data_IF_990770958215
#
_entry.id   IF_990770958215
#
_cell.length_a   1.000
_cell.length_b   1.000
_cell.length_c   1.000
_cell.angle_alpha   90.00
_cell.angle_beta   90.00
_cell.angle_gamma   90.00
#
_symmetry.space_group_name_H-M   'P 1'
#
loop_
_entity.id
_entity.type
_entity.pdbx_description
1 polymer ?
#
# COMPACT_ATOMS: atom_id res chain seq x y z
N UNK A 1 -10.59 42.71 -4.35
CA UNK A 1 -9.67 42.15 -2.88
C UNK A 1 -10.08 40.54 -3.19
N UNK A 2 -11.55 40.85 -3.05
CA UNK A 2 -12.63 39.51 -2.37
C UNK A 2 -12.60 38.52 -3.71
N UNK A 3 -12.36 38.89 -4.83
CA UNK A 3 -12.81 38.08 -5.73
C UNK A 3 -10.91 36.97 -6.14
N UNK A 4 -10.24 37.59 -5.44
CA UNK A 4 -8.48 37.41 -5.57
C UNK A 4 -8.81 36.38 -4.44
N UNK A 5 -9.49 36.29 -3.16
CA UNK A 5 -9.54 35.71 -2.00
C UNK A 5 -10.21 34.89 -1.86
N UNK A 6 -11.67 34.56 -3.03
CA UNK A 6 -12.46 33.29 -3.41
C UNK A 6 -11.78 32.41 -4.36
N UNK A 7 -10.94 32.90 -5.06
CA UNK A 7 -10.15 32.33 -6.21
C UNK A 7 -8.94 31.07 -5.47
N UNK A 8 -8.43 31.74 -4.74
CA UNK A 8 -7.02 31.32 -3.28
C UNK A 8 -7.71 30.22 -2.81
N UNK A 9 -9.09 30.54 -1.90
CA UNK A 9 -9.57 29.36 -1.31
C UNK A 9 -9.93 28.43 -2.00
N UNK A 10 -10.63 28.75 -3.65
CA UNK A 10 -11.38 27.16 -4.41
C UNK A 10 -9.88 26.54 -4.50
N UNK A 11 -8.68 27.43 -4.94
CA UNK A 11 -7.00 25.96 -5.21
C UNK A 11 -6.81 25.60 -4.03
N UNK A 12 -6.99 26.32 -2.38
CA UNK A 12 -6.73 25.43 -1.80
C UNK A 12 -7.68 23.93 -1.18
N UNK A 13 -8.83 24.45 -1.58
CA UNK A 13 -9.66 23.24 -1.42
C UNK A 13 -9.79 22.50 -2.22
N UNK A 14 -9.50 22.51 -3.29
CA UNK A 14 -9.06 21.31 -3.90
C UNK A 14 -7.45 20.78 -3.87
N UNK A 15 -6.57 21.22 -3.35
CA UNK A 15 -5.30 20.61 -2.83
C UNK A 15 -5.52 19.85 -1.48
N UNK A 16 -6.14 20.57 -0.58
CA UNK A 16 -6.64 19.59 0.34
C UNK A 16 -7.17 18.38 0.24
N UNK A 17 -8.13 18.38 -0.53
CA UNK A 17 -9.16 17.59 -1.06
C UNK A 17 -8.05 16.53 -1.69
N UNK A 18 -7.34 16.70 -2.94
CA UNK A 18 -6.34 15.74 -3.34
C UNK A 18 -4.81 15.23 -2.70
N UNK A 19 -4.65 16.01 -2.02
CA UNK A 19 -3.53 15.61 -0.85
C UNK A 19 -4.54 14.77 0.59
N UNK A 20 -5.58 14.75 0.84
CA UNK A 20 -6.57 13.72 1.54
C UNK A 20 -6.56 12.06 0.62
N UNK A 21 -6.64 12.48 -0.52
CA UNK A 21 -6.87 11.46 -1.16
C UNK A 21 -5.77 10.97 -1.90
N UNK A 22 -4.60 11.56 -1.88
CA UNK A 22 -3.22 11.20 -2.00
C UNK A 22 -2.48 10.07 -1.15
N UNK A 23 -3.31 10.11 -0.04
CA UNK A 23 -2.79 9.30 1.35
C UNK A 23 -3.29 7.83 1.06
N UNK A 24 -4.41 7.72 0.54
CA UNK A 24 -4.49 6.42 -0.05
C UNK A 24 -3.58 5.27 -1.06
N UNK A 25 -2.23 5.73 -0.60
CA UNK A 25 -1.21 4.93 -1.15
C UNK A 25 -1.22 3.05 -1.50
N UNK A 26 -1.48 2.73 -2.32
CA UNK A 26 -1.30 1.42 -2.57
C UNK A 26 -0.92 -0.05 -1.10
N UNK A 27 -1.80 0.34 -0.24
CA UNK A 27 -1.78 -0.78 1.01
C UNK A 27 -2.64 -2.00 0.49
N UNK A 28 -1.69 -2.63 -0.46
CA UNK A 28 -1.45 -4.33 -0.15
C UNK A 28 -1.67 -4.50 1.06
N UNK A 29 -2.80 -4.34 1.97
CA UNK A 29 -2.19 -4.92 3.50
C UNK A 29 -1.67 -6.26 3.54
N UNK A 30 -0.42 -6.27 4.32
CA UNK A 30 0.53 -7.80 4.55
C UNK A 30 -0.98 -8.39 4.97
N UNK A 31 -0.45 -9.62 4.23
CA UNK A 31 -1.76 -10.89 5.17
C UNK A 31 -0.98 -11.35 6.28
N UNK A 32 -1.92 -11.62 7.30
CA UNK A 32 -1.36 -12.42 8.14
C UNK A 32 -0.59 -13.96 7.73
N UNK A 33 -1.29 -14.61 7.18
CA UNK A 33 -1.22 -16.09 6.58
C UNK A 33 -1.24 -16.03 5.03
N UNK A 34 -0.36 -17.25 4.68
CA UNK A 34 0.31 -17.44 3.24
C UNK A 34 -1.26 -17.35 2.34
N UNK A 35 -1.08 -17.13 1.17
CA UNK A 35 -1.90 -17.05 0.25
C UNK A 35 -2.96 -17.85 -0.48
N UNK A 36 -3.03 -19.43 0.09
CA UNK A 36 -3.27 -20.02 -0.20
C UNK A 36 -2.82 -21.29 -0.73
N UNK A 37 -2.52 -22.27 -1.42
CA UNK A 37 -2.10 -23.27 -2.30
C UNK A 37 -1.73 -23.38 -3.43
N UNK A 38 -2.06 -22.56 -3.93
CA UNK A 38 -1.19 -22.24 -5.34
C UNK A 38 -0.61 -20.86 -5.59
N UNK A 39 -0.03 -20.42 -4.62
CA UNK A 39 0.97 -19.38 -4.34
C UNK A 39 2.07 -19.82 -3.66
N UNK A 40 3.13 -19.25 -4.52
CA UNK A 40 4.59 -19.94 -4.36
C UNK A 40 5.44 -18.43 -3.36
N UNK A 41 5.83 -19.45 -2.24
CA UNK A 41 6.83 -18.48 -1.48
C UNK A 41 8.09 -18.02 -2.16
N UNK A 42 8.19 -16.61 -2.54
CA UNK A 42 9.96 -16.45 -2.82
C UNK A 42 10.89 -16.02 -2.05
N UNK A 43 11.99 -16.19 -2.88
CA UNK A 43 13.03 -15.93 -1.30
C UNK A 43 13.34 -14.31 -1.46
N UNK A 44 12.58 -13.41 -1.88
CA UNK A 44 12.63 -11.38 -1.64
C UNK A 44 11.50 -11.61 -0.25
N UNK A 45 12.53 -10.86 0.37
CA UNK A 45 11.67 -10.42 1.78
C UNK A 45 11.70 -8.32 1.08
N UNK A 46 10.90 -7.94 2.09
CA UNK A 46 10.47 -6.16 2.27
C UNK A 46 10.80 -6.08 3.27
N UNK A 47 11.16 -4.88 4.21
CA UNK A 47 10.97 -3.96 5.04
C UNK A 47 9.47 -2.97 4.83
N UNK A 48 8.19 -2.96 5.01
CA UNK A 48 7.46 -1.66 5.18
C UNK A 48 8.20 -0.67 5.48
N UNK A 49 8.05 0.61 4.96
CA UNK A 49 9.07 1.44 5.61
C UNK A 49 7.83 2.56 6.63
N UNK A 50 6.51 1.90 6.25
CA UNK A 50 5.24 2.77 6.97
C UNK A 50 5.31 1.85 8.51
N UNK A 51 5.07 0.51 9.06
CA UNK A 51 4.89 -0.48 9.96
C UNK A 51 6.37 -0.82 10.32
N UNK A 52 7.51 -0.85 9.71
CA UNK A 52 8.86 -1.71 10.27
C UNK A 52 8.95 -3.31 10.13
N UNK A 53 7.73 -3.66 9.77
CA UNK A 53 7.78 -5.40 9.93
C UNK A 53 8.37 -5.59 8.32
N UNK A 54 8.97 -6.54 8.67
CA UNK A 54 9.47 -7.82 7.23
C UNK A 54 8.72 -8.39 6.75
N UNK A 55 8.37 -8.57 5.53
CA UNK A 55 6.95 -9.39 4.83
C UNK A 55 8.05 -9.99 3.70
N UNK A 56 7.15 -11.53 3.95
CA UNK A 56 8.23 -12.53 2.71
C UNK A 56 7.42 -12.10 1.32
N UNK A 57 7.89 -12.05 0.01
CA UNK A 57 7.02 -12.09 -1.10
C UNK A 57 6.54 -13.13 -1.33
N UNK A 58 5.17 -13.22 -1.75
CA UNK A 58 4.65 -14.45 -2.39
C UNK A 58 4.20 -14.24 -4.02
N UNK A 59 4.45 -15.39 -4.80
CA UNK A 59 4.37 -15.36 -6.03
C UNK A 59 2.82 -16.33 -6.41
N UNK A 60 1.91 -15.61 -7.25
CA UNK A 60 0.52 -16.47 -7.96
C UNK A 60 1.59 -17.26 -9.25
N UNK A 61 1.60 -17.89 -9.86
CA UNK A 61 2.18 -18.34 -11.25
C UNK A 61 1.12 -18.33 -12.22
N UNK A 62 -0.18 -18.76 -12.15
CA UNK A 62 -1.21 -18.84 -13.06
C UNK A 62 -2.07 -17.02 -13.35
N UNK A 63 -1.55 -16.16 -11.96
CA UNK A 63 -1.94 -14.63 -12.56
C UNK A 63 -0.89 -13.36 -12.43
N UNK A 64 0.01 -14.48 -12.03
CA UNK A 64 1.42 -13.14 -12.04
C UNK A 64 1.57 -11.86 -10.97
N UNK A 65 0.48 -12.42 -9.96
CA UNK A 65 0.06 -11.58 -8.57
C UNK A 65 1.15 -11.66 -7.66
N UNK A 66 1.39 -10.95 -7.08
CA UNK A 66 2.07 -10.74 -5.96
C UNK A 66 1.77 -9.91 -4.76
N UNK A 67 1.56 -11.08 -3.61
CA UNK A 67 1.01 -10.85 -2.02
C UNK A 67 2.17 -11.10 -1.15
N UNK A 68 2.10 -9.91 -0.13
CA UNK A 68 3.12 -9.75 0.82
C UNK A 68 2.47 -10.26 2.19
N UNK A 69 3.40 -10.99 3.44
CA UNK A 69 2.81 -11.78 4.06
C UNK A 69 4.05 -11.65 4.98
N UNK A 70 3.34 -11.35 6.17
CA UNK A 70 4.71 -11.09 7.24
C UNK A 70 5.34 -12.00 7.58
N UNK A 71 6.51 -11.62 7.79
CA UNK A 71 7.67 -12.72 7.69
C UNK A 71 7.55 -12.87 9.36
N UNK A 72 6.82 -13.96 10.06
CA UNK A 72 6.59 -13.96 11.37
C UNK A 72 6.05 -15.37 11.12
N UNK A 73 6.43 -16.28 11.86
CA UNK A 73 6.24 -17.39 12.36
C UNK A 73 5.63 -18.42 11.11
N UNK A 74 6.34 -19.41 10.38
CA UNK A 74 5.96 -20.25 9.64
C UNK A 74 6.97 -21.50 10.36
N UNK A 75 6.46 -22.08 11.38
CA UNK A 75 7.23 -23.29 11.64
C UNK A 75 6.51 -24.00 11.50
#
# INVERSE_FOLDING_TARGET
>A
MIGLVLWLAVITAVVLVWFVFRQGGYKRDALSAPPGPDWVKTEERFVDPTSGETLDVWFQPRTGERAYVRAGRQN
#
